data_IF_402049064904
#
_entry.id   IF_402049064904
#
_cell.length_a   1.000
_cell.length_b   1.000
_cell.length_c   1.000
_cell.angle_alpha   90.00
_cell.angle_beta   90.00
_cell.angle_gamma   90.00
#
_symmetry.space_group_name_H-M   'P 1'
#
loop_
_entity.id
_entity.type
_entity.pdbx_description
1 polymer ?
#
# COMPACT_ATOMS: atom_id res chain seq x y z
N UNK A 1 -16.08 -15.40 5.24
CA UNK A 1 -15.81 -14.04 5.58
C UNK A 1 -15.30 -14.16 7.13
N UNK A 2 -15.22 -14.32 7.91
CA UNK A 2 -14.41 -14.16 9.11
C UNK A 2 -13.08 -14.36 9.35
N UNK A 3 -12.43 -14.93 8.07
CA UNK A 3 -10.75 -14.90 8.34
C UNK A 3 -10.44 -13.36 7.80
N UNK A 4 -11.37 -12.87 7.03
CA UNK A 4 -11.09 -11.73 6.07
C UNK A 4 -10.55 -10.57 6.74
N UNK A 5 -11.76 -10.53 7.59
CA UNK A 5 -11.69 -9.19 8.88
C UNK A 5 -10.69 -9.17 9.96
N UNK A 6 -10.20 -10.37 10.24
CA UNK A 6 -9.58 -10.23 11.66
C UNK A 6 -7.90 -9.82 11.45
N UNK A 7 -7.46 -10.61 9.95
CA UNK A 7 -6.10 -10.31 9.60
C UNK A 7 -6.12 -8.59 8.33
N UNK A 8 -7.41 -7.85 8.00
CA UNK A 8 -6.89 -6.98 7.28
C UNK A 8 -7.48 -6.40 6.83
N UNK A 9 -7.23 -5.09 7.93
CA UNK A 9 -8.30 -4.03 8.77
C UNK A 9 -7.33 -2.96 8.02
N UNK A 10 -8.56 -2.43 6.30
CA UNK A 10 -8.27 -1.48 5.71
C UNK A 10 -6.83 -0.66 5.87
N UNK A 11 -6.15 -0.34 6.13
CA UNK A 11 -4.82 0.29 6.36
C UNK A 11 -3.57 -0.36 6.69
N UNK A 12 -2.79 -1.31 6.26
CA UNK A 12 -1.61 -1.73 7.30
C UNK A 12 -0.38 -1.52 7.14
N UNK A 13 0.07 -0.85 7.79
CA UNK A 13 1.79 -0.36 7.70
C UNK A 13 2.59 -1.39 8.64
N UNK A 14 4.00 -2.08 7.91
CA UNK A 14 4.65 -3.25 8.39
C UNK A 14 5.88 -2.77 9.33
N UNK A 15 6.52 -2.47 9.96
CA UNK A 15 7.40 -1.82 10.56
C UNK A 15 8.14 -2.90 11.41
N UNK A 16 9.70 -2.33 10.89
CA UNK A 16 10.73 -3.41 11.91
C UNK A 16 11.74 -2.64 12.79
N UNK A 17 11.72 -1.48 12.98
CA UNK A 17 12.67 -0.80 13.64
C UNK A 17 11.88 -0.57 14.82
N UNK A 18 11.10 -0.81 15.34
CA UNK A 18 10.33 -0.49 16.91
C UNK A 18 10.35 -2.12 17.56
N UNK A 19 11.43 -2.14 18.02
CA UNK A 19 11.79 -3.10 19.35
C UNK A 19 10.29 -4.38 19.68
N UNK A 20 10.27 -5.07 18.94
CA UNK A 20 9.26 -6.69 19.54
C UNK A 20 8.05 -6.60 18.99
N UNK A 21 7.33 -5.61 18.28
CA UNK A 21 6.32 -6.03 17.65
C UNK A 21 6.46 -5.94 15.61
N UNK A 22 5.64 -7.56 15.42
CA UNK A 22 5.03 -7.89 14.17
C UNK A 22 3.60 -7.41 14.01
N UNK A 23 3.08 -6.68 14.97
CA UNK A 23 1.73 -5.95 14.38
C UNK A 23 1.14 -5.24 13.66
N UNK A 24 0.47 -4.95 12.82
CA UNK A 24 0.15 -4.25 11.56
C UNK A 24 0.18 -2.76 12.60
N UNK A 25 0.52 -1.38 11.69
CA UNK A 25 0.09 -0.33 12.60
C UNK A 25 -0.85 0.49 11.34
N UNK A 26 -1.64 0.51 12.30
CA UNK A 26 -2.85 1.92 12.05
C UNK A 26 -2.70 3.04 12.13
N UNK A 27 -1.80 3.19 11.25
CA UNK A 27 -1.04 5.12 11.07
C UNK A 27 -1.91 5.56 10.14
N UNK A 28 -2.75 6.85 10.36
CA UNK A 28 -3.88 7.57 9.46
C UNK A 28 -2.70 8.49 9.04
N UNK A 29 -2.95 9.53 8.08
CA UNK A 29 -2.18 10.16 6.96
C UNK A 29 -1.09 9.89 6.40
N UNK A 30 -0.19 10.94 6.19
CA UNK A 30 0.88 10.85 4.95
C UNK A 30 2.14 10.14 5.41
N UNK A 31 2.07 10.45 7.06
CA UNK A 31 3.26 9.38 7.72
C UNK A 31 3.43 8.41 7.50
N UNK A 32 2.71 7.02 6.99
CA UNK A 32 2.54 5.66 6.50
C UNK A 32 4.07 5.61 5.38
N UNK A 33 3.70 6.79 4.45
CA UNK A 33 5.35 7.11 3.63
C UNK A 33 5.87 7.43 3.82
N UNK A 34 6.54 8.52 4.71
CA UNK A 34 7.11 9.33 5.28
C UNK A 34 7.92 7.72 6.24
N UNK A 35 7.08 6.82 6.93
CA UNK A 35 8.10 6.31 7.31
C UNK A 35 8.28 4.57 6.68
N UNK A 36 8.06 4.58 5.47
CA UNK A 36 8.29 3.90 4.70
C UNK A 36 10.29 4.42 4.05
N UNK A 37 9.93 5.65 3.73
CA UNK A 37 11.03 6.61 3.43
C UNK A 37 12.27 6.54 4.31
N UNK A 38 11.85 6.77 5.34
CA UNK A 38 13.07 6.41 6.77
C UNK A 38 13.54 5.27 6.92
N UNK A 39 12.50 4.04 6.28
CA UNK A 39 13.17 2.68 6.87
C UNK A 39 12.68 2.32 7.68
N UNK A 40 11.44 3.11 8.82
CA UNK A 40 11.03 2.54 9.91
C UNK A 40 9.69 1.67 9.41
N UNK A 41 9.42 2.03 8.41
CA UNK A 41 8.38 0.61 7.61
C UNK A 41 8.96 0.19 6.20
N UNK A 42 8.59 -1.24 6.57
CA UNK A 42 9.33 -1.88 4.79
C UNK A 42 7.83 -2.04 4.09
N UNK A 43 6.56 -1.54 4.74
CA UNK A 43 5.38 -1.92 3.50
C UNK A 43 4.21 -1.26 3.92
N UNK A 44 3.67 -0.56 3.28
CA UNK A 44 1.89 0.42 3.52
C UNK A 44 1.27 -0.95 2.57
N UNK A 45 -0.06 -1.26 2.77
CA UNK A 45 -0.92 -1.59 1.72
C UNK A 45 -2.36 -1.37 2.02
N UNK A 46 -3.23 -0.57 0.75
CA UNK A 46 -4.62 -0.06 1.28
C UNK A 46 -5.21 -0.50 0.21
N UNK A 47 -6.24 -1.58 0.61
CA UNK A 47 -6.64 -2.25 -0.82
C UNK A 47 -8.67 -0.71 -1.41
N UNK A 48 -8.58 -0.99 -2.01
CA UNK A 48 -9.79 -0.15 -2.77
C UNK A 48 -11.18 -0.65 -1.89
N UNK A 49 -12.30 0.33 -1.20
CA UNK A 49 -13.26 -0.11 -0.96
C UNK A 49 -14.06 0.56 -2.06
N UNK A 50 -15.05 -0.26 -2.34
CA UNK A 50 -16.40 -0.22 -3.16
C UNK A 50 -16.58 0.82 -3.06
N UNK A 51 -17.26 1.92 -4.16
CA UNK A 51 -17.54 3.00 -3.59
C UNK A 51 -16.79 4.52 -3.19
N UNK A 52 -15.58 3.75 -2.86
CA UNK A 52 -14.42 5.03 -2.65
C UNK A 52 -13.31 5.27 -3.68
N UNK A 53 -13.38 6.61 -4.06
CA UNK A 53 -12.49 7.14 -4.63
C UNK A 53 -10.36 7.56 -3.90
N UNK A 54 -9.61 7.03 -3.98
CA UNK A 54 -8.26 7.98 -3.45
C UNK A 54 -8.36 9.69 -3.88
N UNK A 55 -8.25 10.29 -3.22
CA UNK A 55 -7.74 11.74 -4.00
C UNK A 55 -6.42 11.53 -4.03
N UNK A 56 -5.72 12.58 -5.16
CA UNK A 56 -4.54 12.75 -5.53
C UNK A 56 -3.84 13.37 -4.24
N UNK A 57 -3.98 14.26 -3.51
CA UNK A 57 -3.74 15.18 -2.67
C UNK A 57 -3.05 14.37 -1.54
N UNK A 58 -3.74 13.30 -1.38
CA UNK A 58 -3.75 11.91 -0.01
C UNK A 58 -2.27 11.19 -0.54
N UNK A 59 -1.54 11.04 -1.71
CA UNK A 59 -0.95 10.43 -2.07
C UNK A 59 0.51 10.86 -2.64
N UNK A 60 -0.34 11.87 -3.64
CA UNK A 60 1.10 12.45 -4.05
C UNK A 60 2.28 12.71 -3.89
N UNK A 61 2.54 13.66 -3.26
CA UNK A 61 3.68 14.04 -2.10
C UNK A 61 4.65 12.84 -1.44
N UNK A 62 3.70 11.52 -1.24
CA UNK A 62 4.09 10.85 -0.04
C UNK A 62 4.99 9.59 -1.10
N UNK A 63 4.26 9.29 -2.25
CA UNK A 63 4.78 8.82 -3.86
C UNK A 63 6.12 9.23 -3.35
N UNK A 64 6.68 10.44 -4.07
CA UNK A 64 7.75 10.94 -4.72
C UNK A 64 8.57 10.82 -3.29
N UNK A 65 8.09 11.29 -2.26
CA UNK A 65 9.42 10.86 -1.16
C UNK A 65 9.77 9.16 -1.11
N UNK A 66 8.67 8.43 -1.40
CA UNK A 66 8.72 6.60 -1.02
C UNK A 66 10.22 6.66 -2.23
N UNK A 67 9.72 7.02 -3.40
CA UNK A 67 10.66 7.00 -4.86
C UNK A 67 11.69 7.31 -4.46
N UNK A 68 12.06 8.96 -4.35
CA UNK A 68 13.20 9.36 -3.82
C UNK A 68 14.40 8.76 -3.08
N UNK A 69 13.39 7.67 -2.21
CA UNK A 69 14.36 7.22 -0.97
C UNK A 69 14.78 5.57 -1.25
N UNK A 70 14.34 5.24 -2.84
CA UNK A 70 14.44 3.86 -3.38
C UNK A 70 13.21 2.87 -3.38
N UNK A 71 12.32 3.52 -2.78
CA UNK A 71 11.07 2.64 -2.29
C UNK A 71 10.36 2.44 -3.65
N UNK A 72 9.13 1.70 -3.72
CA UNK A 72 8.11 1.87 -4.61
C UNK A 72 6.83 1.90 -4.04
N UNK A 73 6.06 2.72 -4.99
CA UNK A 73 4.68 2.76 -5.18
C UNK A 73 3.85 2.46 -6.33
N UNK A 74 2.90 1.39 -6.11
CA UNK A 74 1.74 1.01 -7.27
C UNK A 74 0.37 0.62 -6.88
N UNK A 75 -0.57 0.67 -8.00
CA UNK A 75 -1.71 -0.23 -7.52
C UNK A 75 -1.43 -1.68 -7.37
N UNK A 76 -2.13 -2.30 -6.60
CA UNK A 76 -2.31 -3.56 -6.08
C UNK A 76 -2.02 -4.89 -7.57
N UNK A 77 -2.27 -4.03 -8.82
CA UNK A 77 -1.94 -5.13 -10.09
C UNK A 77 -0.67 -4.28 -10.61
N UNK A 78 0.40 -3.66 -9.74
CA UNK A 78 1.53 -3.27 -10.10
C UNK A 78 2.18 -2.02 -10.64
N UNK A 79 0.74 -1.49 -11.28
CA UNK A 79 0.64 -0.23 -12.45
C UNK A 79 1.38 0.84 -11.53
N UNK A 80 1.94 1.54 -11.78
CA UNK A 80 2.59 3.00 -11.38
C UNK A 80 0.80 3.99 -11.28
N UNK A 81 0.91 4.86 -10.45
CA UNK A 81 -0.40 5.58 -9.87
C UNK A 81 -0.07 6.75 -11.40
N UNK A 82 -1.49 7.21 -11.65
CA UNK A 82 -1.21 7.86 -12.61
C UNK A 82 -2.67 9.23 -12.03
N UNK A 83 -1.55 10.19 -11.71
CA UNK A 83 -1.85 11.67 -11.35
C UNK A 83 -2.48 12.80 -12.06
N UNK A 84 -2.71 12.00 -13.47
CA UNK A 84 -3.00 13.12 -14.59
C UNK A 84 -4.56 12.80 -14.53
N UNK A 85 -5.44 12.62 -13.72
CA UNK A 85 -6.93 12.29 -14.44
C UNK A 85 -8.00 13.13 -13.55
N UNK A 86 -7.30 14.01 -13.55
CA UNK A 86 -8.11 14.99 -12.22
C UNK A 86 -7.56 15.35 -10.62
N UNK A 87 -8.88 14.89 -9.59
CA UNK A 87 -9.00 15.09 -8.66
C UNK A 87 -8.77 13.63 -7.87
N UNK A 88 -8.86 12.44 -8.30
CA UNK A 88 -9.18 11.61 -7.69
C UNK A 88 -7.80 10.50 -8.74
N UNK A 89 -7.59 9.42 -7.84
CA UNK A 89 -7.38 8.19 -8.85
C UNK A 89 -7.63 7.89 -9.16
N UNK A 90 -7.90 7.37 -10.66
CA UNK A 90 -8.59 6.75 -11.19
C UNK A 90 -8.25 5.64 -11.98
N UNK A 91 -8.78 4.57 -12.35
CA UNK A 91 -8.67 3.02 -12.77
C UNK A 91 -7.63 1.83 -11.42
N UNK A 92 -7.45 2.05 -10.38
CA UNK A 92 -6.81 1.76 -9.42
C UNK A 92 -6.93 -0.06 -9.58
N UNK A 93 -6.49 -0.59 -9.72
CA UNK A 93 -6.54 -1.94 -9.43
C UNK A 93 -6.46 -2.53 -7.72
N UNK A 94 -7.73 -3.21 -6.93
CA UNK A 94 -7.57 -3.27 -5.83
C UNK A 94 -6.96 -2.51 -4.77
N UNK A 95 -6.38 -1.87 -5.02
CA UNK A 95 -5.37 -0.52 -3.94
C UNK A 95 -4.09 0.00 -4.53
N UNK A 96 -3.67 0.34 -3.34
CA UNK A 96 -2.29 0.70 -3.47
C UNK A 96 -1.82 0.14 -2.69
N UNK A 97 -0.13 -0.09 -2.94
CA UNK A 97 0.86 -0.88 -2.38
C UNK A 97 2.33 0.21 -2.18
N UNK A 98 2.90 0.35 -1.06
CA UNK A 98 3.95 0.84 -1.59
C UNK A 98 4.90 0.53 -0.35
N UNK A 99 5.89 0.56 -0.64
CA UNK A 99 7.38 -0.56 -0.14
C UNK A 99 8.96 0.13 -0.16
N UNK A 100 9.67 -0.46 0.68
CA UNK A 100 10.97 0.16 0.68
C UNK A 100 11.83 -0.57 -0.63
N UNK A 101 11.32 -1.22 -1.27
CA UNK A 101 12.71 -1.65 -2.56
C UNK A 101 11.62 -3.06 -3.69
N UNK A 102 12.01 -2.67 -4.65
CA UNK A 102 11.31 -3.52 -5.80
C UNK A 102 11.34 -5.23 -5.24
N UNK A 103 12.57 -5.84 -5.10
CA UNK A 103 12.46 -7.36 -4.63
C UNK A 103 11.49 -7.51 -3.50
N UNK A 104 11.03 -6.57 -2.59
CA UNK A 104 9.98 -6.11 -1.95
C UNK A 104 8.61 -6.83 -2.75
N UNK A 105 8.42 -5.74 -3.89
CA UNK A 105 7.42 -5.05 -4.26
C UNK A 105 6.63 -6.65 -4.98
N UNK A 106 7.86 -7.08 -5.69
CA UNK A 106 7.52 -7.96 -6.43
C UNK A 106 6.66 -9.03 -5.92
N UNK A 107 7.33 -9.89 -4.48
CA UNK A 107 7.10 -10.59 -3.93
C UNK A 107 5.57 -10.33 -2.89
N UNK A 108 4.64 -9.26 -3.30
CA UNK A 108 3.87 -8.53 -2.80
C UNK A 108 2.60 -8.24 -3.71
N UNK A 109 3.15 -8.28 -5.02
CA UNK A 109 2.17 -8.39 -6.24
C UNK A 109 1.82 -9.92 -6.53
N UNK A 110 2.64 -10.44 -6.17
CA UNK A 110 2.80 -12.08 -6.02
C UNK A 110 1.68 -12.74 -4.99
N UNK A 111 1.82 -12.61 -4.11
CA UNK A 111 1.17 -12.47 -2.95
C UNK A 111 -0.09 -12.12 -3.12
N UNK A 112 -0.28 -10.98 -3.25
CA UNK A 112 -1.68 -10.32 -3.74
C UNK A 112 -2.41 -11.30 -5.23
N UNK A 113 -2.46 -11.31 -6.12
CA UNK A 113 -2.16 -12.35 -7.07
C UNK A 113 -2.82 -13.92 -6.57
N UNK A 114 -1.97 -14.14 -5.66
CA UNK A 114 -2.70 -15.58 -5.44
C UNK A 114 -4.01 -15.62 -4.11
N UNK A 115 -3.53 -14.65 -3.70
CA UNK A 115 -4.68 -14.59 -1.79
C UNK A 115 -6.17 -13.67 -3.39
N UNK A 116 -6.01 -13.22 -4.09
CA UNK A 116 -7.00 -12.86 -4.77
C UNK A 116 -7.89 -13.93 -5.43
N UNK A 117 -7.14 -14.58 -6.34
CA UNK A 117 -7.58 -16.09 -6.70
C UNK A 117 -8.53 -16.80 -5.99
N UNK A 118 -8.00 -17.31 -4.90
CA UNK A 118 -8.47 -18.42 -3.72
C UNK A 118 -9.05 -17.52 -3.11
N UNK A 119 -9.73 -16.03 -3.65
CA UNK A 119 -10.91 -15.52 -2.95
C UNK A 119 -11.91 -15.10 -3.66
N UNK A 120 -11.84 -15.73 -5.02
CA UNK A 120 -13.23 -15.56 -5.79
C UNK A 120 -13.48 -16.92 -6.71
N UNK A 121 -12.78 -17.77 -5.88
CA UNK A 121 -13.68 -19.25 -5.96
C UNK A 121 -14.42 -19.84 -5.11
#
# INVERSE_FOLDING_TARGET
LSFFNTIFGIEMLYSLKIWYRKQPLRVHSMVKYAAIARGDAEIFMKFAKSGYKEKIWDHAAGVVIVEEAGGVVTDAGGRPLDFSKGTYLEGLDRGIIACSGVTLHEKLIDAVYASWDSSNL
#
